data_IF_517271769948
#
_entry.id   IF_517271769948
#
_cell.length_a   1.000
_cell.length_b   1.000
_cell.length_c   1.000
_cell.angle_alpha   90.00
_cell.angle_beta   90.00
_cell.angle_gamma   90.00
#
_symmetry.space_group_name_H-M   'P 1'
#
loop_
_entity.id
_entity.type
_entity.pdbx_description
1 polymer ?
#
# COMPACT_ATOMS: atom_id res chain seq x y z
N UNK A 1 -6.32 1.64 -0.54
CA UNK A 1 -6.88 2.48 -1.56
C UNK A 1 -6.43 3.54 -2.11
N UNK A 2 -5.50 4.06 -2.51
CA UNK A 2 -4.72 4.80 -3.64
C UNK A 2 -5.01 3.71 -4.75
N UNK A 3 -4.46 3.09 -4.85
CA UNK A 3 -4.42 2.17 -5.91
C UNK A 3 -5.98 2.13 -6.84
N UNK A 4 -6.85 2.24 -6.07
CA UNK A 4 -8.42 2.12 -6.93
C UNK A 4 -8.24 3.34 -7.38
N UNK A 5 -7.83 4.62 -6.78
CA UNK A 5 -7.94 5.98 -7.66
C UNK A 5 -7.23 6.82 -8.40
N UNK A 6 -5.79 5.78 -8.42
CA UNK A 6 -4.56 6.30 -9.04
C UNK A 6 -4.87 5.15 -10.36
N UNK A 7 -4.39 4.07 -10.35
CA UNK A 7 -4.57 3.14 -11.37
C UNK A 7 -5.83 2.58 -12.02
N UNK A 8 -5.48 2.87 -13.42
CA UNK A 8 -6.80 2.32 -14.16
C UNK A 8 -6.51 0.99 -14.88
N UNK A 9 -6.91 -0.20 -14.63
CA UNK A 9 -6.26 -1.47 -14.95
C UNK A 9 -7.51 -2.24 -14.99
N UNK A 10 -8.48 -2.00 -16.01
CA UNK A 10 -9.29 -2.44 -16.66
C UNK A 10 -8.92 -3.65 -17.87
N UNK A 11 -8.72 -4.85 -17.25
CA UNK A 11 -8.50 -6.09 -17.82
C UNK A 11 -9.81 -7.20 -17.68
N UNK A 12 -10.69 -7.40 -17.65
CA UNK A 12 -11.45 -8.77 -17.67
C UNK A 12 -10.38 -10.19 -16.81
N UNK A 13 -9.89 -10.32 -17.43
CA UNK A 13 -8.88 -11.74 -16.98
C UNK A 13 -8.27 -11.76 -16.08
N UNK A 14 -7.70 -10.54 -15.69
CA UNK A 14 -7.03 -10.60 -14.59
C UNK A 14 -7.35 -11.19 -13.15
N UNK A 15 -6.80 -12.09 -12.65
CA UNK A 15 -6.61 -12.88 -11.66
C UNK A 15 -5.75 -12.35 -10.09
N UNK A 16 -6.49 -11.65 -9.03
CA UNK A 16 -6.01 -11.45 -7.63
C UNK A 16 -6.59 -12.52 -6.64
N UNK A 17 -5.43 -13.04 -5.94
CA UNK A 17 -5.74 -13.88 -4.80
C UNK A 17 -6.21 -12.94 -3.40
N UNK A 18 -5.35 -11.74 -3.23
CA UNK A 18 -5.12 -11.12 -2.31
C UNK A 18 -6.67 -10.21 -2.08
N UNK A 19 -7.76 -10.08 -1.44
CA UNK A 19 -8.63 -9.18 -1.64
C UNK A 19 -8.31 -7.80 -0.72
N UNK A 20 -8.67 -6.69 -0.88
CA UNK A 20 -9.06 -6.03 -0.58
C UNK A 20 -8.96 -6.33 0.98
N UNK A 21 -8.45 -5.20 2.19
CA UNK A 21 -9.07 -5.04 3.38
C UNK A 21 -10.28 -4.47 3.44
N UNK A 22 -10.87 -4.99 4.47
CA UNK A 22 -12.49 -4.57 4.69
C UNK A 22 -12.59 -3.18 5.01
N UNK A 23 -11.88 -2.53 5.52
CA UNK A 23 -11.29 -1.06 5.80
C UNK A 23 -10.78 -0.28 4.34
N UNK A 24 -10.54 -0.81 3.44
CA UNK A 24 -9.99 -0.10 1.95
C UNK A 24 -11.59 -0.24 1.30
N UNK A 25 -12.39 -1.25 1.30
CA UNK A 25 -13.81 -1.94 0.67
C UNK A 25 -14.66 -0.36 1.18
N UNK A 26 -14.35 -0.24 3.11
CA UNK A 26 -15.65 0.70 3.47
C UNK A 26 -15.12 2.44 2.94
N UNK A 27 -13.73 2.68 2.90
CA UNK A 27 -13.52 3.77 2.23
C UNK A 27 -13.18 3.88 0.78
N UNK A 28 -13.50 2.87 -0.23
CA UNK A 28 -14.05 3.01 -1.13
C UNK A 28 -15.82 3.16 -1.50
N UNK A 29 -16.36 2.84 -0.65
CA UNK A 29 -17.84 2.76 -0.29
C UNK A 29 -17.96 4.28 -0.53
N UNK A 30 -17.22 4.75 0.65
CA UNK A 30 -17.52 6.31 1.22
C UNK A 30 -17.17 7.14 0.40
N UNK A 31 -16.62 7.00 -0.74
CA UNK A 31 -15.74 7.74 -1.80
C UNK A 31 -16.94 7.67 -2.99
N UNK A 32 -18.31 6.96 -3.35
CA UNK A 32 -18.98 6.37 -4.73
C UNK A 32 -19.28 8.13 -4.53
N UNK A 33 -20.24 8.90 -3.44
CA UNK A 33 -21.19 9.47 -3.65
C UNK A 33 -19.95 10.66 -4.04
N UNK A 34 -18.70 11.10 -3.62
CA UNK A 34 -18.04 12.26 -4.44
C UNK A 34 -17.57 11.67 -5.84
N UNK A 35 -17.41 10.43 -6.33
CA UNK A 35 -17.28 10.37 -7.89
C UNK A 35 -18.18 10.49 -8.43
N UNK A 36 -19.30 10.27 -8.16
CA UNK A 36 -20.27 10.21 -9.06
C UNK A 36 -21.07 11.84 -8.88
N UNK A 37 -20.77 12.78 -7.98
CA UNK A 37 -20.67 14.00 -8.14
C UNK A 37 -20.01 14.74 -9.06
N UNK A 38 -18.45 14.29 -9.12
CA UNK A 38 -17.64 14.43 -10.09
C UNK A 38 -18.53 14.65 -11.24
N UNK A 39 -18.55 13.21 -11.67
CA UNK A 39 -18.89 13.27 -13.05
C UNK A 39 -20.65 13.59 -13.33
N UNK A 40 -20.88 13.70 -12.47
CA UNK A 40 -22.71 14.59 -12.93
C UNK A 40 -21.93 15.96 -13.15
N UNK A 41 -20.91 16.70 -12.31
CA UNK A 41 -20.11 18.39 -12.85
C UNK A 41 -19.75 18.15 -14.25
N UNK A 42 -18.79 16.98 -14.83
CA UNK A 42 -18.03 16.45 -15.54
C UNK A 42 -18.97 16.76 -16.96
N UNK A 43 -19.97 15.68 -16.92
CA UNK A 43 -20.94 15.68 -18.00
C UNK A 43 -22.00 17.14 -17.65
N UNK A 44 -22.31 17.81 -16.88
CA UNK A 44 -22.94 19.05 -17.50
C UNK A 44 -22.06 20.35 -17.54
N UNK A 45 -20.84 19.81 -18.40
CA UNK A 45 -19.95 20.76 -18.72
C UNK A 45 -19.43 20.15 -20.32
N UNK A 46 -19.63 18.80 -20.43
CA UNK A 46 -19.64 18.42 -21.69
C UNK A 46 -18.55 17.48 -21.47
N UNK A 47 -17.87 16.88 -20.66
CA UNK A 47 -16.84 16.13 -20.45
C UNK A 47 -16.86 14.91 -20.13
N UNK A 48 -16.44 13.91 -20.50
CA UNK A 48 -16.29 12.30 -20.29
C UNK A 48 -15.23 11.94 -20.63
N UNK A 49 -14.79 12.11 -18.91
CA UNK A 49 -13.31 11.63 -18.26
C UNK A 49 -13.50 10.34 -17.17
N UNK A 50 -13.38 9.27 -17.36
CA UNK A 50 -13.58 8.14 -16.64
C UNK A 50 -12.87 8.82 -14.99
N UNK A 51 -13.65 8.38 -13.98
CA UNK A 51 -12.62 8.40 -12.84
C UNK A 51 -12.66 6.80 -12.21
N UNK A 52 -11.33 6.15 -11.85
CA UNK A 52 -11.44 5.23 -11.41
C UNK A 52 -11.81 4.98 -9.70
N UNK A 53 -12.45 3.77 -9.79
CA UNK A 53 -12.16 3.41 -8.15
C UNK A 53 -12.58 2.08 -8.41
N UNK A 54 -11.84 1.76 -8.01
CA UNK A 54 -11.77 -0.19 -8.19
C UNK A 54 -10.73 -0.39 -7.41
N UNK A 55 -11.34 -1.17 -6.27
CA UNK A 55 -10.33 -2.18 -5.39
C UNK A 55 -9.82 -3.62 -5.77
N UNK A 56 -9.77 -3.60 -7.01
CA UNK A 56 -9.10 -4.88 -7.60
C UNK A 56 -7.85 -5.04 -6.71
N UNK A 57 -7.05 -4.29 -7.28
CA UNK A 57 -5.49 -4.28 -6.78
C UNK A 57 -4.99 -4.04 -5.44
N UNK A 58 -6.23 -3.34 -5.21
CA UNK A 58 -5.52 -3.06 -3.29
C UNK A 58 -5.12 -3.98 -2.41
N UNK A 59 -5.32 -5.51 -2.69
CA UNK A 59 -4.79 -6.61 -1.72
C UNK A 59 -3.32 -7.05 -2.11
N UNK A 60 -3.38 -5.99 -3.02
CA UNK A 60 -2.10 -6.83 -4.00
C UNK A 60 -1.00 -5.92 -3.42
N UNK A 61 -1.31 -4.12 -2.95
CA UNK A 61 -0.32 -3.52 -2.51
C UNK A 61 -0.37 -3.49 -1.18
N UNK A 62 -1.20 -3.86 -0.49
CA UNK A 62 -1.58 -4.21 1.12
C UNK A 62 -0.43 -5.19 1.19
N UNK A 63 -0.52 -6.18 0.58
CA UNK A 63 0.71 -7.24 0.50
C UNK A 63 1.90 -7.27 0.28
N UNK A 64 2.34 -6.10 -0.69
CA UNK A 64 3.69 -5.80 -0.57
C UNK A 64 4.06 -4.69 0.62
N UNK A 65 3.15 -3.65 0.93
CA UNK A 65 3.06 -2.63 1.67
C UNK A 65 3.52 -4.01 3.46
N UNK A 66 3.12 -4.87 3.60
CA UNK A 66 3.47 -5.96 4.80
C UNK A 66 4.25 -7.14 4.84
N UNK A 67 5.36 -6.64 3.47
CA UNK A 67 7.13 -7.11 3.52
C UNK A 67 6.95 -8.37 2.54
N UNK A 68 5.41 -9.06 1.87
CA UNK A 68 5.30 -9.74 0.74
C UNK A 68 6.66 -9.81 -0.08
N UNK A 69 7.53 -10.92 -0.28
CA UNK A 69 8.56 -10.82 -1.13
C UNK A 69 8.20 -10.72 -2.73
N UNK A 70 9.05 -10.22 -3.69
CA UNK A 70 8.89 -9.82 -4.94
C UNK A 70 8.43 -10.96 -5.70
N UNK A 71 8.75 -12.40 -5.61
CA UNK A 71 8.52 -13.30 -6.27
C UNK A 71 7.02 -13.94 -5.60
N UNK A 72 7.04 -14.06 -4.44
CA UNK A 72 5.58 -14.41 -3.87
C UNK A 72 4.85 -13.47 -4.70
N UNK A 73 4.50 -12.01 -4.30
CA UNK A 73 3.60 -11.06 -5.08
C UNK A 73 3.59 -11.38 -6.55
N UNK A 74 3.97 -12.37 -7.37
CA UNK A 74 3.92 -12.34 -8.55
C UNK A 74 3.33 -13.74 -8.87
N UNK A 75 2.89 -14.65 -7.51
CA UNK A 75 2.21 -15.74 -7.66
C UNK A 75 0.62 -15.46 -7.67
N UNK A 76 0.60 -14.01 -6.68
CA UNK A 76 -0.30 -13.58 -6.06
C UNK A 76 -1.47 -13.24 -7.33
N UNK A 77 -1.30 -12.86 -8.52
CA UNK A 77 -1.65 -12.43 -9.77
C UNK A 77 -1.56 -12.61 -10.70
N UNK A 78 -2.54 -12.78 -11.83
CA UNK A 78 -2.07 -13.29 -13.86
C UNK A 78 -1.60 -11.83 -14.34
N UNK A 79 -1.47 -10.50 -13.24
CA UNK A 79 -0.85 -9.34 -13.90
C UNK A 79 0.82 -9.59 -14.53
N UNK A 80 1.11 -9.24 -15.66
CA UNK A 80 2.17 -8.81 -16.16
C UNK A 80 3.35 -7.99 -15.06
N UNK A 81 4.74 -8.19 -14.44
CA UNK A 81 5.49 -8.08 -13.73
C UNK A 81 5.83 -6.15 -14.21
N UNK A 82 5.64 -6.17 -15.17
CA UNK A 82 5.73 -4.64 -15.30
C UNK A 82 4.99 -3.58 -15.01
N UNK A 83 3.19 -4.43 -15.42
CA UNK A 83 2.38 -3.45 -15.10
C UNK A 83 2.07 -3.73 -13.60
N UNK A 84 2.96 -4.79 -12.49
CA UNK A 84 2.83 -4.49 -11.20
C UNK A 84 3.86 -3.88 -10.84
N UNK A 85 5.06 -3.65 -11.46
CA UNK A 85 6.06 -2.36 -11.15
C UNK A 85 5.26 -1.14 -10.84
N UNK A 86 4.90 -1.12 -12.02
CA UNK A 86 4.09 0.40 -12.65
C UNK A 86 3.20 0.71 -11.53
N UNK A 87 1.87 -0.35 -11.20
CA UNK A 87 0.74 -0.37 -10.04
C UNK A 87 1.58 -0.01 -9.15
N UNK A 88 2.58 -0.35 -8.59
CA UNK A 88 3.11 0.16 -7.07
C UNK A 88 3.90 1.48 -7.33
N UNK A 89 4.98 1.42 -8.51
CA UNK A 89 4.98 3.05 -8.15
C UNK A 89 4.29 4.21 -8.50
N UNK A 90 3.17 3.96 -9.34
CA UNK A 90 2.36 4.97 -9.11
C UNK A 90 2.35 5.48 -8.16
N UNK A 91 1.19 4.02 -6.66
CA UNK A 91 0.68 4.22 -5.66
C UNK A 91 2.04 5.13 -4.99
N UNK A 92 3.25 4.79 -4.76
CA UNK A 92 4.48 5.59 -4.11
C UNK A 92 4.27 7.36 -4.98
N UNK A 93 4.56 7.48 -6.26
CA UNK A 93 3.92 8.83 -6.36
C UNK A 93 2.96 9.56 -5.85
N UNK A 94 2.26 9.06 -5.46
CA UNK A 94 0.99 9.81 -4.97
C UNK A 94 0.79 9.74 -3.65
N UNK A 95 1.55 8.63 -2.81
CA UNK A 95 1.62 9.07 -1.34
C UNK A 95 2.92 10.59 -1.14
N UNK A 96 3.83 10.43 -1.96
CA UNK A 96 4.82 11.19 -2.17
C UNK A 96 4.38 12.39 -2.28
N UNK A 97 2.78 12.81 -2.94
CA UNK A 97 1.97 14.25 -3.29
C UNK A 97 1.82 14.57 -1.74
N UNK A 98 1.26 13.53 -0.88
CA UNK A 98 0.53 14.08 0.54
C UNK A 98 1.23 14.83 1.19
N UNK A 99 2.35 15.00 1.69
CA UNK A 99 3.26 15.58 2.16
C UNK A 99 3.43 16.98 1.83
N UNK A 100 3.39 17.08 0.46
CA UNK A 100 3.64 18.27 -0.10
C UNK A 100 2.35 19.45 -0.43
N UNK A 101 1.06 18.72 -0.25
CA UNK A 101 -0.02 18.78 -0.22
C UNK A 101 -0.33 20.24 1.07
N UNK A 102 -0.88 21.38 0.54
CA UNK A 102 -0.79 22.62 1.78
C UNK A 102 -1.47 22.08 2.82
N UNK A 103 -0.88 22.12 3.81
CA UNK A 103 -1.29 22.23 5.71
C UNK A 103 -2.02 23.41 5.82
N UNK A 104 -3.20 23.38 5.98
CA UNK A 104 -4.44 24.38 6.46
C UNK A 104 -5.43 24.15 7.24
N UNK A 105 -5.02 24.29 8.97
CA UNK A 105 -4.97 24.22 10.49
C UNK A 105 -6.62 24.64 9.91
N UNK A 106 -7.53 23.88 10.59
CA UNK A 106 -8.87 23.90 10.13
C UNK A 106 -9.61 24.43 9.11
N UNK A 107 -9.21 23.90 8.11
CA UNK A 107 -9.85 24.33 6.39
C UNK A 107 -9.70 22.94 5.98
N UNK A 108 -9.68 22.75 4.53
CA UNK A 108 -9.56 21.97 3.39
C UNK A 108 -8.55 21.36 2.82
N UNK A 109 -7.25 21.40 4.29
CA UNK A 109 -6.25 21.24 4.01
C UNK A 109 -5.82 19.38 4.15
N UNK A 110 -4.44 18.79 4.64
CA UNK A 110 -4.19 17.34 4.89
C UNK A 110 -3.82 17.58 6.77
N UNK A 111 -3.99 16.67 6.84
CA UNK A 111 -3.67 16.53 8.34
C UNK A 111 -2.35 16.12 8.45
N UNK A 112 -1.78 16.67 9.57
CA UNK A 112 -0.62 16.28 10.29
C UNK A 112 -0.19 14.36 9.77
N UNK A 113 -1.23 14.27 10.70
CA UNK A 113 -1.26 12.43 10.74
C UNK A 113 -1.56 11.81 9.27
N UNK A 114 -2.34 12.12 8.30
CA UNK A 114 -2.04 11.52 7.21
C UNK A 114 -0.95 12.16 6.37
N UNK A 115 0.11 13.25 6.74
CA UNK A 115 1.18 13.28 5.85
C UNK A 115 2.27 12.39 6.84
N UNK A 116 2.10 11.96 7.77
CA UNK A 116 3.10 11.16 8.55
C UNK A 116 2.86 9.45 8.23
N UNK A 117 1.26 9.49 7.97
CA UNK A 117 0.91 7.89 7.30
C UNK A 117 1.25 7.82 6.23
N UNK A 118 1.53 8.66 5.53
CA UNK A 118 1.41 8.95 3.92
C UNK A 118 3.27 8.61 3.79
N UNK A 119 4.24 8.75 4.41
CA UNK A 119 5.70 9.07 4.68
C UNK A 119 5.76 7.77 4.79
N UNK A 120 5.11 7.11 6.29
CA UNK A 120 5.17 6.18 6.57
C UNK A 120 4.78 4.71 5.55
N UNK A 121 3.83 5.06 4.65
CA UNK A 121 3.47 3.89 4.01
C UNK A 121 4.71 3.78 2.37
N UNK A 122 5.39 5.49 2.43
CA UNK A 122 6.48 5.13 1.38
C UNK A 122 7.45 4.03 2.10
N UNK A 123 8.16 4.35 3.03
CA UNK A 123 9.23 3.71 3.84
C UNK A 123 8.49 2.00 3.39
N UNK A 124 7.56 1.60 3.42
CA UNK A 124 7.16 0.12 3.58
C UNK A 124 7.08 -0.31 2.15
N UNK A 125 7.11 0.50 1.35
CA UNK A 125 6.89 0.76 -0.23
C UNK A 125 8.01 0.31 -0.77
N UNK A 126 8.82 0.88 -0.35
CA UNK A 126 10.38 1.35 -0.91
C UNK A 126 11.16 0.11 -0.97
N UNK A 127 10.96 -0.86 -1.52
CA UNK A 127 11.79 -1.88 -1.65
C UNK A 127 11.87 -2.62 -3.35
N UNK A 128 13.17 -2.84 -3.39
CA UNK A 128 13.57 -3.55 -5.10
C UNK A 128 12.49 -4.81 -5.61
N UNK A 129 11.43 -4.33 -6.53
CA UNK A 129 12.30 -3.70 -7.43
C UNK A 129 11.74 -2.44 -7.80
N UNK A 130 10.83 -1.99 -6.90
CA UNK A 130 9.72 -1.18 -6.84
C UNK A 130 10.88 0.03 -6.55
N UNK A 131 11.53 -0.03 -5.71
CA UNK A 131 12.30 1.36 -5.03
C UNK A 131 12.87 2.40 -6.10
N UNK A 132 12.91 3.31 -5.57
CA UNK A 132 13.46 4.60 -6.41
C UNK A 132 14.89 4.91 -5.85
N UNK A 133 15.58 5.54 -6.80
CA UNK A 133 16.87 6.09 -6.02
C UNK A 133 16.84 7.50 -5.59
N UNK A 134 15.84 7.77 -5.79
CA UNK A 134 15.89 9.20 -4.69
C UNK A 134 14.68 8.66 -3.11
N UNK A 135 15.85 8.03 -2.37
CA UNK A 135 15.99 7.76 -0.88
C UNK A 135 14.73 8.86 -0.14
N UNK A 136 13.68 8.80 0.37
CA UNK A 136 13.33 9.98 1.34
C UNK A 136 13.71 9.97 2.36
N UNK A 137 15.19 10.37 2.55
CA UNK A 137 15.25 10.55 3.91
C UNK A 137 14.36 11.08 5.07
N UNK A 138 13.83 9.84 5.75
CA UNK A 138 13.20 10.31 6.91
C UNK A 138 14.47 10.91 7.70
N UNK A 139 14.16 12.15 8.01
CA UNK A 139 14.87 13.12 9.06
C UNK A 139 14.86 12.40 10.65
N UNK A 140 15.64 12.16 10.94
CA UNK A 140 16.30 11.68 12.53
C UNK A 140 14.73 11.92 14.02
N UNK A 141 14.37 13.68 13.93
CA UNK A 141 13.53 14.08 14.34
C UNK A 141 12.28 13.48 14.08
N UNK A 142 11.53 12.88 13.16
CA UNK A 142 10.78 12.13 12.21
C UNK A 142 10.65 10.69 12.50
N UNK A 143 11.63 10.28 12.86
CA UNK A 143 12.08 8.69 13.09
C UNK A 143 11.76 8.71 15.10
N UNK A 144 12.00 9.80 15.93
CA UNK A 144 11.81 9.80 17.16
C UNK A 144 10.28 9.84 17.90
N UNK A 145 9.25 10.33 16.57
CA UNK A 145 8.01 10.47 16.76
C UNK A 145 7.43 9.05 16.42
N UNK A 146 8.01 8.12 16.18
CA UNK A 146 7.40 6.82 15.62
C UNK A 146 8.02 5.73 16.97
N UNK A 147 6.92 5.58 18.06
CA UNK A 147 7.26 4.02 18.62
C UNK A 147 6.57 3.16 17.40
N UNK A 148 7.83 2.03 17.19
CA UNK A 148 7.11 0.76 16.16
C UNK A 148 5.98 -0.05 16.82
N UNK A 149 5.51 0.04 18.36
CA UNK A 149 4.67 -0.74 18.88
C UNK A 149 3.05 -0.24 18.33
N UNK A 150 2.90 0.46 17.95
CA UNK A 150 1.45 1.10 17.04
C UNK A 150 1.36 0.28 15.89
N UNK A 151 2.20 0.32 15.06
CA UNK A 151 2.25 -0.08 13.84
C UNK A 151 1.80 -1.99 13.32
N UNK A 152 2.47 -2.51 14.45
CA UNK A 152 1.98 -3.98 14.50
C UNK A 152 0.92 -4.18 15.24
N UNK A 153 0.34 -3.81 15.68
CA UNK A 153 -0.80 -3.81 16.49
C UNK A 153 -2.17 -3.66 15.81
N UNK A 154 -2.50 -2.51 14.73
CA UNK A 154 -3.43 -2.08 14.05
C UNK A 154 -3.14 -2.84 12.75
N UNK A 155 -2.51 -3.89 12.23
CA UNK A 155 -2.14 -4.36 11.43
C UNK A 155 -2.04 -6.08 11.06
N UNK A 156 -2.48 -6.15 12.00
CA UNK A 156 -2.64 -7.62 12.37
C UNK A 156 -3.94 -7.94 10.95
N UNK A 157 -3.17 -9.29 10.53
CA UNK A 157 -3.93 -9.98 9.91
C UNK A 157 -5.02 -11.08 10.08
N UNK A 158 -6.15 -10.80 10.13
CA UNK A 158 -7.58 -11.46 10.95
C UNK A 158 -6.60 -13.19 10.77
N UNK A 159 -6.63 -13.71 12.01
CA UNK A 159 -6.36 -14.85 12.39
C UNK A 159 -7.12 -16.02 11.43
N UNK A 160 -6.31 -16.64 10.48
CA UNK A 160 -7.17 -17.62 9.94
C UNK A 160 -7.06 -17.41 8.28
N UNK A 161 -6.37 -16.47 7.52
CA UNK A 161 -6.44 -16.00 6.48
C UNK A 161 -4.72 -16.51 5.29
N UNK A 162 -4.06 -16.74 6.31
CA UNK A 162 -2.74 -16.95 5.83
C UNK A 162 -2.58 -18.47 5.57
N UNK A 163 -3.34 -19.30 4.34
CA UNK A 163 -2.67 -20.60 3.87
C UNK A 163 -1.28 -20.19 3.63
N UNK A 164 -0.66 -20.91 4.08
CA UNK A 164 1.21 -21.22 3.53
C UNK A 164 0.72 -21.66 1.96
N UNK A 165 2.38 -21.88 1.63
CA UNK A 165 2.45 -22.98 0.62
C UNK A 165 1.79 -24.38 0.73
N UNK A 166 0.96 -25.02 0.36
CA UNK A 166 0.11 -26.05 -0.13
C UNK A 166 1.08 -27.06 1.22
N UNK A 167 0.41 -27.07 2.52
CA UNK A 167 0.99 -27.98 3.19
C UNK A 167 1.45 -28.00 4.26
N UNK A 168 1.90 -26.49 4.37
CA UNK A 168 3.08 -26.01 5.53
C UNK A 168 1.56 -26.05 6.68
N UNK A 169 2.18 -26.51 8.15
CA UNK A 169 1.73 -25.85 9.57
C UNK A 169 1.61 -24.51 9.80
N UNK A 170 0.75 -23.82 10.39
CA UNK A 170 1.19 -22.56 11.18
C UNK A 170 2.20 -22.36 12.44
N UNK A 171 2.78 -23.59 12.74
CA UNK A 171 4.19 -23.64 13.19
C UNK A 171 5.00 -23.35 12.52
N UNK A 172 5.17 -23.96 11.14
CA UNK A 172 5.81 -23.87 10.34
C UNK A 172 6.26 -22.85 9.44
N UNK A 173 5.03 -22.10 9.63
CA UNK A 173 5.22 -20.55 8.93
C UNK A 173 5.84 -19.33 10.17
N UNK A 174 5.31 -19.37 11.40
CA UNK A 174 5.89 -18.84 12.12
C UNK A 174 7.75 -19.37 12.94
N UNK A 175 8.05 -19.97 12.87
CA UNK A 175 9.53 -20.20 12.89
C UNK A 175 9.97 -19.49 11.31
N UNK A 176 9.66 -20.06 10.13
CA UNK A 176 10.43 -19.40 9.24
C UNK A 176 10.92 -17.88 9.52
N UNK A 177 9.76 -17.40 10.29
CA UNK A 177 9.25 -15.36 10.17
C UNK A 177 10.32 -15.55 11.24
N UNK A 178 10.62 -16.26 12.32
CA UNK A 178 11.52 -15.60 13.44
C UNK A 178 12.95 -15.80 13.00
N UNK A 179 13.10 -17.66 11.87
CA UNK A 179 14.73 -17.48 11.50
C UNK A 179 14.74 -16.42 11.06
N UNK A 180 13.85 -15.12 9.80
CA UNK A 180 14.12 -14.56 9.29
C UNK A 180 14.80 -12.82 9.95
N UNK A 181 13.75 -12.63 11.11
CA UNK A 181 13.70 -11.72 12.17
C UNK A 181 15.32 -11.77 12.37
N UNK A 182 16.12 -12.59 13.16
CA UNK A 182 16.86 -13.26 13.77
C UNK A 182 18.49 -12.93 12.64
N UNK A 183 17.85 -13.37 11.31
CA UNK A 183 18.81 -12.34 10.28
C UNK A 183 18.77 -11.38 10.18
N UNK A 184 17.91 -10.54 10.28
CA UNK A 184 18.23 -8.50 10.09
C UNK A 184 18.62 -8.62 11.22
N UNK A 185 18.42 -9.00 12.76
CA UNK A 185 19.27 -8.38 13.82
C UNK A 185 21.14 -8.85 13.53
N UNK A 186 21.58 -9.48 12.90
CA UNK A 186 23.11 -9.83 12.60
C UNK A 186 23.52 -8.95 11.67
N UNK A 187 22.57 -8.72 10.88
CA UNK A 187 23.19 -7.80 9.58
C UNK A 187 23.39 -6.04 10.14
N UNK A 188 22.77 -5.74 11.68
CA UNK A 188 23.47 -4.10 12.10
C UNK A 188 24.39 -4.28 12.90
N UNK A 189 25.00 -5.36 13.08
CA UNK A 189 26.05 -5.21 13.99
C UNK A 189 27.78 -5.31 13.25
N UNK A 190 27.50 -5.63 12.23
CA UNK A 190 28.94 -5.43 11.52
C UNK A 190 29.40 -3.99 10.41
N UNK A 191 28.70 -3.55 10.91
CA UNK A 191 29.41 -1.96 10.66
C UNK A 191 29.77 -0.80 11.66
N UNK A 192 31.39 -0.94 12.30
CA UNK A 192 31.97 -0.55 12.94
C UNK A 192 33.27 -0.43 12.16
#
# INVERSE_FOLDING_TARGET
>A
FFSAIAVDMSRPDVFVASGPSDVVLELVEQSVDMKDRILAAQMSHGLDIPIPLDPTFAGIVEAWAMGVSWTELLTLTSVQEGDLIRLLRRVMDVLRQIPRLPYVPNDRGVSTALRLQARRALTLMDRFPVSDDVTYTVSEEELMEVSNEGLKTDMKLPEGQISGPMGWSEGEVSEALAKEDMLFDYTAEESD
#
